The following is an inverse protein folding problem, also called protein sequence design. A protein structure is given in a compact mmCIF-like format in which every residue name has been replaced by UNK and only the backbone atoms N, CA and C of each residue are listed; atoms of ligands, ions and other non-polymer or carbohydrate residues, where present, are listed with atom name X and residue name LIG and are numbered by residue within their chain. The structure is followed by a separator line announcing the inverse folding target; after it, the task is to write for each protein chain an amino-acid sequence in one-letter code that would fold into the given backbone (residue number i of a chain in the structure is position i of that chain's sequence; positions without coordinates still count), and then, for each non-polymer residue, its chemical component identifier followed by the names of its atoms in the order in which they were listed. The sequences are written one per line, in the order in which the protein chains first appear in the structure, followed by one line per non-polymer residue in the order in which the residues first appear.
data_IF_464573186150
#
_entry.id   IF_464573186150
#
_cell.length_a   1.000
_cell.length_b   1.000
_cell.length_c   1.000
_cell.angle_alpha   90.00
_cell.angle_beta   90.00
_cell.angle_gamma   90.00
#
_symmetry.space_group_name_H-M   'P 1'
#
loop_
_entity.id
_entity.type
_entity.pdbx_description
1 polymer ?
#
# COMPACT_ATOMS: atom_id res chain seq x y z
N UNK A 1 -2.48 19.27 1.97
CA UNK A 1 -3.67 18.25 1.60
C UNK A 1 -4.93 19.21 1.38
N UNK A 2 -5.17 19.47 2.63
CA UNK A 2 -6.44 19.97 2.99
C UNK A 2 -6.83 21.72 1.74
N UNK A 3 -5.54 22.01 1.74
CA UNK A 3 -6.26 22.87 0.14
C UNK A 3 -6.01 22.41 -1.20
N UNK A 4 -5.53 21.46 -1.24
CA UNK A 4 -5.81 20.60 -2.10
C UNK A 4 -6.88 19.92 -2.42
N UNK A 5 -7.71 19.48 -1.05
CA UNK A 5 -8.69 18.49 -1.28
C UNK A 5 -10.23 20.07 -1.13
N UNK A 6 -9.72 20.66 -0.92
CA UNK A 6 -10.40 21.64 -1.40
C UNK A 6 -10.81 22.07 -2.28
N UNK A 7 -9.59 22.75 -3.23
CA UNK A 7 -9.23 23.17 -5.02
C UNK A 7 -10.04 22.00 -5.51
N UNK A 8 -9.87 20.88 -5.11
CA UNK A 8 -10.50 19.18 -6.34
C UNK A 8 -12.06 19.46 -5.71
N UNK A 9 -12.19 19.41 -4.19
CA UNK A 9 -13.73 19.59 -4.15
C UNK A 9 -14.55 20.78 -4.76
N UNK A 10 -13.93 21.86 -4.72
CA UNK A 10 -13.93 23.37 -5.17
C UNK A 10 -14.56 22.88 -6.82
N UNK A 11 -13.83 22.43 -7.24
CA UNK A 11 -13.21 21.62 -9.08
C UNK A 11 -14.32 21.29 -8.77
N UNK A 12 -14.55 19.80 -8.90
CA UNK A 12 -15.93 18.80 -8.88
C UNK A 12 -17.21 19.64 -8.89
N UNK A 13 -17.20 20.36 -8.00
CA UNK A 13 -18.41 21.22 -7.51
C UNK A 13 -18.55 21.99 -8.84
N UNK A 14 -17.92 23.20 -9.62
CA UNK A 14 -17.66 23.70 -10.32
C UNK A 14 -17.60 23.41 -11.47
N UNK A 15 -17.34 21.78 -11.85
CA UNK A 15 -17.77 20.94 -13.09
C UNK A 15 -18.98 20.87 -12.86
N UNK A 16 -19.66 20.28 -11.81
CA UNK A 16 -21.03 20.05 -11.65
C UNK A 16 -22.16 21.32 -12.04
N UNK A 17 -21.35 22.45 -11.94
CA UNK A 17 -22.11 23.69 -11.70
C UNK A 17 -22.15 24.18 -13.04
N UNK A 18 -21.17 24.48 -14.17
CA UNK A 18 -21.11 24.82 -15.26
C UNK A 18 -19.73 25.94 -15.40
N UNK A 19 -19.11 26.55 -14.00
CA UNK A 19 -18.49 27.40 -13.68
C UNK A 19 -17.29 27.42 -14.22
N UNK A 20 -16.78 27.82 -15.51
CA UNK A 20 -15.40 27.61 -16.45
C UNK A 20 -14.93 28.39 -15.96
N UNK A 21 -15.06 29.41 -14.87
CA UNK A 21 -13.79 30.28 -15.03
C UNK A 21 -12.81 29.87 -14.27
N UNK A 22 -13.28 29.08 -13.00
CA UNK A 22 -12.11 28.09 -11.47
C UNK A 22 -12.04 27.27 -12.36
N UNK A 23 -12.55 26.44 -13.15
CA UNK A 23 -12.16 24.90 -14.02
C UNK A 23 -10.81 25.56 -15.01
N UNK A 24 -11.06 26.71 -16.15
CA UNK A 24 -9.80 27.22 -16.44
C UNK A 24 -8.61 27.38 -16.13
N UNK A 25 -8.99 28.36 -14.63
CA UNK A 25 -7.36 28.45 -14.29
C UNK A 25 -6.66 27.55 -13.10
N UNK A 26 -7.23 26.13 -12.63
CA UNK A 26 -6.96 24.98 -11.75
C UNK A 26 -7.09 23.70 -12.13
N UNK A 27 -7.95 23.56 -13.40
CA UNK A 27 -8.06 22.41 -14.22
C UNK A 27 -7.15 21.63 -14.70
N UNK A 28 -6.32 22.16 -15.08
CA UNK A 28 -4.73 21.40 -15.76
C UNK A 28 -4.57 20.71 -14.70
N UNK A 29 -3.88 21.05 -13.17
CA UNK A 29 -3.46 20.84 -12.05
C UNK A 29 -4.32 19.86 -11.62
N UNK A 30 -5.51 20.07 -11.50
CA UNK A 30 -7.13 19.10 -11.30
C UNK A 30 -6.98 17.75 -12.17
N UNK A 31 -6.82 17.64 -13.22
CA UNK A 31 -7.05 16.88 -13.97
C UNK A 31 -5.45 15.51 -13.77
N UNK A 32 -4.65 16.59 -14.12
CA UNK A 32 -3.31 15.71 -14.15
C UNK A 32 -3.04 15.17 -12.35
N UNK A 33 -3.70 15.57 -11.23
CA UNK A 33 -3.34 14.91 -10.27
C UNK A 33 -4.53 13.96 -9.77
N UNK A 34 -5.58 14.10 -10.02
CA UNK A 34 -6.82 13.25 -10.41
C UNK A 34 -6.46 11.85 -10.01
N UNK A 35 -6.04 11.46 -11.38
CA UNK A 35 -5.47 10.01 -11.42
C UNK A 35 -4.17 9.34 -10.52
N UNK A 36 -3.43 10.21 -9.75
CA UNK A 36 -2.53 9.76 -8.66
C UNK A 36 -3.08 9.64 -7.64
N UNK A 37 -4.09 11.13 -7.65
CA UNK A 37 -4.65 10.69 -6.13
C UNK A 37 -5.67 9.30 -6.51
N UNK A 38 -6.17 8.67 -7.21
CA UNK A 38 -7.30 7.75 -7.17
C UNK A 38 -6.29 6.44 -6.65
N UNK A 39 -4.96 6.60 -7.23
CA UNK A 39 -4.15 5.18 -7.42
C UNK A 39 -3.48 5.06 -6.09
N UNK A 40 -3.14 6.07 -5.73
CA UNK A 40 -2.67 6.33 -3.89
C UNK A 40 -3.67 6.08 -2.98
N UNK A 41 -4.80 6.47 -2.86
CA UNK A 41 -6.46 5.78 -2.11
C UNK A 41 -6.77 4.35 -2.53
N UNK A 42 -6.18 3.92 -3.41
CA UNK A 42 -6.69 2.61 -4.32
C UNK A 42 -6.30 1.24 -3.00
N UNK A 43 -5.58 1.08 -2.35
CA UNK A 43 -5.71 0.02 -1.17
C UNK A 43 -6.60 0.32 -0.76
N UNK A 44 -7.01 1.22 0.42
CA UNK A 44 -8.36 1.78 1.22
C UNK A 44 -9.56 1.38 0.07
N UNK A 45 -9.64 1.62 -0.98
CA UNK A 45 -10.99 1.14 -1.58
C UNK A 45 -11.14 -0.24 -2.28
N UNK A 46 -9.98 -1.05 -2.17
CA UNK A 46 -10.19 -2.07 -2.72
C UNK A 46 -9.99 -3.52 -1.21
N UNK A 47 -9.81 -2.69 -0.53
CA UNK A 47 -10.20 -2.90 1.53
C UNK A 47 -11.61 -2.61 1.42
N UNK A 48 -12.02 -1.41 1.45
CA UNK A 48 -13.85 -1.32 1.55
C UNK A 48 -14.30 -2.85 0.65
N UNK A 49 -14.14 -3.11 -0.75
CA UNK A 49 -14.57 -3.49 -1.46
C UNK A 49 -14.86 -5.33 -1.61
N UNK A 50 -13.21 -5.41 -0.87
CA UNK A 50 -12.55 -6.85 -0.23
C UNK A 50 -14.07 -7.90 0.42
N UNK A 51 -14.08 -6.74 1.70
CA UNK A 51 -15.01 -6.80 2.60
C UNK A 51 -16.64 -7.63 2.17
N UNK A 52 -17.02 -6.88 0.67
CA UNK A 52 -18.09 -7.54 0.07
C UNK A 52 -18.18 -8.84 -0.22
N UNK A 53 -17.05 -9.67 -0.43
CA UNK A 53 -17.19 -11.06 -0.76
C UNK A 53 -16.67 -10.93 -2.37
N UNK A 54 -16.65 -9.77 -3.35
CA UNK A 54 -17.22 -10.01 -4.38
C UNK A 54 -15.78 -10.41 -5.66
N UNK A 55 -14.60 -10.55 -4.77
CA UNK A 55 -13.33 -11.01 -5.97
C UNK A 55 -12.76 -12.46 -5.08
N UNK A 56 -12.36 -13.56 -5.97
CA UNK A 56 -11.25 -14.56 -5.78
C UNK A 56 -10.30 -13.69 -5.08
N UNK A 57 -9.70 -14.98 -3.97
CA UNK A 57 -8.51 -14.32 -3.30
C UNK A 57 -7.37 -14.19 -4.02
N UNK A 58 -7.18 -14.96 -5.13
CA UNK A 58 -5.79 -14.97 -6.19
C UNK A 58 -6.49 -13.66 -7.16
N UNK A 59 -7.53 -13.25 -7.29
CA UNK A 59 -7.67 -11.58 -8.30
C UNK A 59 -7.28 -10.73 -7.32
N UNK A 60 -7.31 -11.01 -5.71
CA UNK A 60 -7.36 -9.60 -4.97
C UNK A 60 -6.29 -9.43 -4.77
N UNK A 61 -5.51 -10.87 -4.61
CA UNK A 61 -3.95 -10.90 -4.36
C UNK A 61 -3.42 -9.97 -5.55
N UNK A 62 -3.80 -10.30 -7.22
CA UNK A 62 -2.93 -9.61 -8.07
C UNK A 62 -3.46 -8.03 -8.07
N UNK A 63 -4.39 -7.53 -7.47
CA UNK A 63 -5.13 -6.70 -7.68
C UNK A 63 -4.43 -5.39 -6.49
N UNK A 64 -4.40 -6.59 -5.29
CA UNK A 64 -3.59 -5.46 -4.23
C UNK A 64 -2.13 -5.33 -4.63
N UNK A 65 -1.21 -6.40 -5.30
CA UNK A 65 0.47 -6.22 -5.52
C UNK A 65 0.34 -4.70 -7.13
N UNK A 66 -1.05 -5.28 -7.78
CA UNK A 66 -0.99 -3.99 -9.28
C UNK A 66 -1.14 -2.50 -8.34
N UNK A 67 -2.11 -2.60 -7.14
CA UNK A 67 -2.66 -0.81 -6.51
C UNK A 67 -0.91 -0.29 -5.80
N UNK A 68 -0.65 -1.16 -5.32
CA UNK A 68 0.78 -0.87 -4.62
C UNK A 68 1.50 -0.04 -5.71
N UNK A 69 2.04 -1.16 -6.41
CA UNK A 69 2.90 -0.66 -8.19
C UNK A 69 2.52 0.87 -7.85
N UNK A 70 0.92 1.10 -8.70
CA UNK A 70 0.35 2.07 -9.10
C UNK A 70 0.31 3.48 -7.92
N UNK A 71 0.32 2.99 -6.96
CA UNK A 71 0.66 3.96 -5.55
C UNK A 71 2.04 4.45 -5.76
N UNK A 72 2.80 3.75 -6.14
CA UNK A 72 4.56 4.28 -6.15
C UNK A 72 4.47 4.52 -7.13
N UNK A 73 4.04 4.36 -8.15
CA UNK A 73 4.43 5.32 -9.92
C UNK A 73 3.66 6.88 -9.42
N UNK A 74 2.60 6.93 -8.97
CA UNK A 74 1.51 8.19 -8.36
C UNK A 74 2.21 8.84 -7.98
N UNK A 75 3.24 8.22 -6.90
CA UNK A 75 3.44 8.90 -5.48
C UNK A 75 4.63 9.77 -6.27
N UNK A 76 5.84 8.71 -7.24
CA UNK A 76 7.06 9.80 -7.64
C UNK A 76 6.33 10.48 -8.87
N UNK A 77 4.93 10.62 -9.26
CA UNK A 77 4.16 11.51 -10.57
C UNK A 77 4.59 12.99 -9.92
N UNK A 78 4.06 12.69 -8.56
CA UNK A 78 3.58 13.96 -7.31
C UNK A 78 5.03 14.64 -7.22
N UNK A 79 5.78 14.16 -6.81
CA UNK A 79 6.52 14.58 -6.57
C UNK A 79 7.38 15.45 -7.38
N UNK A 80 7.56 15.05 -8.96
CA UNK A 80 7.88 15.55 -10.20
C UNK A 80 7.30 17.01 -10.32
N UNK A 81 5.71 16.86 -10.00
CA UNK A 81 4.50 17.83 -9.94
C UNK A 81 4.57 18.63 -9.12
N UNK A 82 4.94 18.74 -7.76
CA UNK A 82 5.11 19.60 -7.05
C UNK A 82 6.58 20.31 -6.86
N UNK A 83 7.97 19.38 -7.46
CA UNK A 83 8.83 20.06 -7.34
C UNK A 83 8.83 21.07 -8.36
N UNK A 84 7.82 20.97 -9.82
CA UNK A 84 7.59 21.93 -10.62
C UNK A 84 7.17 23.28 -10.25
N UNK A 85 5.90 22.84 -9.17
CA UNK A 85 5.14 23.90 -9.04
C UNK A 85 5.88 24.23 -7.95
N UNK A 86 7.03 24.00 -7.07
CA UNK A 86 7.78 24.87 -5.72
C UNK A 86 8.35 26.25 -6.61
N UNK A 87 9.26 25.90 -7.64
CA UNK A 87 9.69 26.49 -8.71
C UNK A 87 9.39 27.95 -9.64
N UNK A 88 7.87 27.60 -9.51
CA UNK A 88 6.63 28.91 -10.06
C UNK A 88 6.13 29.53 -8.71
N UNK A 89 6.64 29.12 -7.50
CA UNK A 89 5.65 30.13 -6.76
C UNK A 89 5.26 29.53 -5.38
N UNK A 90 4.93 29.99 -4.27
CA UNK A 90 4.17 29.12 -2.99
C UNK A 90 5.34 27.95 -2.67
N UNK A 91 6.67 28.17 -2.77
CA UNK A 91 7.59 27.55 -2.33
C UNK A 91 7.08 26.42 -1.24
N UNK A 92 7.10 27.16 0.19
CA UNK A 92 7.04 26.05 1.46
C UNK A 92 5.94 24.65 0.85
N UNK A 93 5.00 25.69 0.67
CA UNK A 93 3.62 24.15 0.60
C UNK A 93 4.01 22.97 -0.57
N UNK A 94 4.53 23.94 -1.75
CA UNK A 94 4.84 22.72 -2.36
C UNK A 94 5.82 21.52 -2.74
N UNK A 95 7.08 22.22 -1.86
CA UNK A 95 8.04 21.34 -1.00
C UNK A 95 7.48 20.60 0.04
N UNK A 96 6.97 20.78 0.58
CA UNK A 96 6.02 19.98 1.77
C UNK A 96 5.67 19.27 1.03
N UNK A 97 4.41 19.52 0.38
CA UNK A 97 3.71 18.46 -0.99
C UNK A 97 4.61 16.92 -1.47
N UNK A 98 6.21 17.62 -2.32
CA UNK A 98 6.85 16.67 -2.84
C UNK A 98 7.52 15.73 -1.71
N UNK A 99 7.76 16.43 -0.80
CA UNK A 99 8.28 15.72 0.42
C UNK A 99 7.47 14.36 1.16
N UNK A 100 6.10 14.95 1.27
CA UNK A 100 5.14 14.02 1.20
C UNK A 100 5.23 12.46 0.21
N UNK A 101 4.88 13.41 -0.96
CA UNK A 101 4.77 12.93 -2.05
C UNK A 101 5.77 10.98 -2.14
N UNK A 102 7.43 12.07 -1.74
CA UNK A 102 8.35 10.84 -1.58
C UNK A 102 8.04 9.73 -0.13
N UNK A 103 7.90 10.12 0.64
CA UNK A 103 7.90 9.86 1.94
C UNK A 103 6.24 8.46 1.49
N UNK A 104 5.54 8.65 0.47
CA UNK A 104 4.02 8.19 0.34
C UNK A 104 4.95 6.94 -1.03
N UNK A 105 5.61 7.11 -1.69
CA UNK A 105 6.42 6.42 -2.99
C UNK A 105 7.45 5.86 -2.12
N UNK A 106 8.25 5.95 -0.96
CA UNK A 106 8.43 4.61 -0.01
C UNK A 106 7.90 3.82 0.72
N UNK A 107 7.14 4.11 1.19
CA UNK A 107 5.91 3.54 1.75
C UNK A 107 5.13 2.44 1.15
N UNK A 108 4.83 3.07 -0.34
CA UNK A 108 4.30 2.08 -1.85
C UNK A 108 5.28 1.36 -2.15
N UNK A 109 6.65 1.58 -2.44
CA UNK A 109 7.87 0.73 -3.02
C UNK A 109 8.47 -0.26 -1.60
N UNK A 110 8.14 0.06 -0.27
CA UNK A 110 8.68 -1.31 0.38
C UNK A 110 7.66 -2.17 0.43
N UNK A 111 6.36 -1.85 0.93
CA UNK A 111 5.26 -2.47 0.21
C UNK A 111 4.67 -3.31 -0.60
N UNK A 112 5.23 -2.81 -1.53
CA UNK A 112 4.95 -3.39 -3.27
C UNK A 112 6.42 -4.64 -2.89
N UNK A 113 7.54 -4.36 -3.05
CA UNK A 113 8.63 -4.88 -2.63
C UNK A 113 8.56 -6.24 -2.23
N UNK A 114 7.60 -6.02 -0.73
CA UNK A 114 7.80 -7.34 0.39
C UNK A 114 6.63 -7.79 -0.65
N UNK A 115 5.88 -7.29 -1.28
CA UNK A 115 4.56 -8.34 -1.66
C UNK A 115 4.41 -8.95 -2.99
N UNK A 116 6.08 -8.80 -3.82
CA UNK A 116 6.61 -9.22 -4.72
C UNK A 116 7.16 -10.55 -4.46
N UNK A 117 6.68 -11.32 -4.45
CA UNK A 117 7.22 -12.96 -3.84
C UNK A 117 6.22 -13.83 -3.53
N UNK A 118 6.82 -14.93 -2.99
CA UNK A 118 5.91 -16.47 -2.11
C UNK A 118 5.67 -15.72 -1.26
N UNK A 119 4.65 -14.90 -0.74
CA UNK A 119 3.77 -14.42 0.53
C UNK A 119 2.77 -15.60 0.76
N UNK A 120 2.44 -15.83 2.68
CA UNK A 120 1.47 -15.74 2.98
C UNK A 120 1.12 -14.91 4.41
N UNK A 121 -0.21 -15.09 4.94
CA UNK A 121 -0.57 -14.74 6.15
C UNK A 121 -1.16 -15.65 7.05
N UNK A 122 -0.68 -15.72 8.24
CA UNK A 122 -1.67 -16.84 9.23
C UNK A 122 -1.31 -16.08 10.56
N UNK A 123 -2.21 -16.38 11.34
CA UNK A 123 -2.75 -15.86 12.74
C UNK A 123 -1.06 -15.85 13.67
N UNK A 124 -0.99 -15.10 14.74
CA UNK A 124 -0.09 -14.90 15.22
C UNK A 124 0.60 -16.09 16.10
N UNK A 125 -0.73 -17.23 16.54
CA UNK A 125 -0.85 -18.06 17.39
C UNK A 125 0.00 -19.31 16.68
N UNK A 126 -0.34 -19.55 15.55
CA UNK A 126 -0.45 -20.86 14.38
C UNK A 126 1.08 -20.34 14.53
N UNK A 127 2.05 -18.87 13.82
CA UNK A 127 2.76 -19.38 13.47
C UNK A 127 4.21 -18.90 14.42
N UNK A 128 3.40 -18.57 15.77
CA UNK A 128 4.50 -19.10 17.00
C UNK A 128 4.44 -20.35 17.35
N UNK A 129 3.72 -21.46 17.21
CA UNK A 129 3.63 -22.44 16.85
C UNK A 129 4.69 -23.77 16.22
N UNK A 130 4.65 -22.96 14.71
CA UNK A 130 5.96 -23.28 14.18
C UNK A 130 7.41 -22.63 14.18
N UNK A 131 7.19 -21.03 14.77
CA UNK A 131 8.60 -20.44 14.99
C UNK A 131 8.37 -19.88 16.21
N UNK A 132 8.55 -19.92 17.03
CA UNK A 132 8.48 -19.96 18.33
C UNK A 132 9.37 -17.93 18.45
N UNK A 133 10.46 -17.95 17.51
CA UNK A 133 11.01 -16.72 17.68
C UNK A 133 10.45 -15.46 16.86
N UNK A 134 9.46 -15.67 16.22
CA UNK A 134 8.69 -14.75 15.73
C UNK A 134 7.89 -14.24 16.50
N UNK A 135 7.96 -13.02 17.17
CA UNK A 135 7.15 -12.28 18.38
C UNK A 135 6.49 -11.17 17.89
N UNK A 136 5.30 -12.08 17.42
CA UNK A 136 4.07 -11.10 16.96
C UNK A 136 2.79 -11.03 18.27
N UNK A 137 2.80 -9.84 18.63
CA UNK A 137 1.52 -9.81 20.15
C UNK A 137 0.28 -9.52 19.09
N UNK A 138 0.15 -9.09 17.93
CA UNK A 138 -1.20 -8.84 17.02
C UNK A 138 -1.58 -10.41 16.26
N UNK A 139 -2.86 -10.40 16.21
CA UNK A 139 -3.12 -11.59 15.87
C UNK A 139 -2.75 -12.62 14.43
N UNK A 140 -2.12 -11.18 13.73
CA UNK A 140 -1.61 -11.65 12.25
C UNK A 140 -0.28 -11.78 11.90
N UNK A 141 0.47 -12.79 11.34
CA UNK A 141 1.65 -12.10 10.90
C UNK A 141 1.77 -12.97 9.28
N UNK A 142 2.36 -11.30 8.44
CA UNK A 142 2.38 -11.97 7.46
C UNK A 142 3.63 -11.77 7.02
N UNK A 143 4.19 -12.88 6.06
CA UNK A 143 5.44 -13.24 5.66
C UNK A 143 5.80 -13.85 4.04
N UNK A 144 6.83 -13.16 3.51
CA UNK A 144 7.53 -13.79 2.73
C UNK A 144 8.60 -14.97 2.70
N UNK A 145 8.19 -15.72 2.17
CA UNK A 145 8.92 -16.91 2.06
C UNK A 145 9.86 -17.18 1.39
N UNK A 146 10.89 -17.60 1.61
CA UNK A 146 12.24 -18.05 0.53
C UNK A 146 12.76 -19.17 1.34
N UNK A 147 12.58 -20.20 0.10
CA UNK A 147 13.34 -21.41 0.18
C UNK A 147 14.89 -21.10 0.48
N UNK A 148 15.11 -22.13 1.28
CA UNK A 148 16.62 -22.07 1.63
C UNK A 148 17.43 -20.97 2.08
N UNK A 149 16.23 -19.55 2.02
CA UNK A 149 16.78 -18.78 3.08
C UNK A 149 15.99 -18.12 3.95
N UNK A 150 16.14 -17.58 4.74
CA UNK A 150 15.89 -16.72 6.08
C UNK A 150 14.06 -16.06 5.31
N UNK A 151 13.00 -16.16 5.81
CA UNK A 151 11.96 -16.52 5.08
C UNK A 151 11.90 -14.68 6.38
N UNK A 152 11.44 -13.30 5.53
CA UNK A 152 11.05 -12.03 6.34
C UNK A 152 9.78 -12.35 6.52
N UNK A 153 9.24 -11.68 8.13
CA UNK A 153 7.99 -11.28 8.73
C UNK A 153 7.36 -10.39 8.93
N UNK A 154 6.51 -9.40 9.48
CA UNK A 154 5.90 -8.50 9.00
C UNK A 154 4.59 -8.38 10.23
N UNK A 155 4.85 -7.94 11.00
CA UNK A 155 3.67 -7.81 12.10
C UNK A 155 3.12 -6.47 12.81
N UNK A 156 1.59 -6.33 11.84
CA UNK A 156 1.30 -5.14 11.86
C UNK A 156 1.16 -4.51 13.20
N UNK A 157 1.33 -3.05 13.32
CA UNK A 157 0.83 -2.63 14.64
C UNK A 157 -0.26 -1.79 14.73
N UNK A 158 -0.74 -1.06 13.41
CA UNK A 158 -2.20 -0.58 13.28
C UNK A 158 -3.05 -0.67 12.14
N UNK A 159 -2.70 -0.83 10.86
CA UNK A 159 -3.85 -0.94 9.66
C UNK A 159 -3.12 -1.82 9.06
N UNK A 160 -3.76 -2.75 8.34
CA UNK A 160 -3.76 -3.77 7.50
C UNK A 160 -4.71 -3.87 6.79
N UNK A 161 -4.43 -3.59 5.43
CA UNK A 161 -5.46 -3.34 3.87
C UNK A 161 -5.23 -4.53 3.61
N UNK A 162 -6.50 -4.70 2.67
CA UNK A 162 -6.74 -6.07 1.98
C UNK A 162 -6.43 -7.48 2.65
N UNK A 163 -7.04 -7.08 3.67
CA UNK A 163 -6.28 -8.28 4.75
C UNK A 163 -6.56 -10.18 3.74
N UNK A 164 -7.62 -9.81 3.19
CA UNK A 164 -8.03 -11.27 2.46
C UNK A 164 -7.43 -12.05 1.47
N UNK A 165 -6.72 -10.73 0.69
CA UNK A 165 -5.39 -10.99 -0.54
C UNK A 165 -4.67 -12.02 0.04
N UNK A 166 -4.22 -12.16 0.93
CA UNK A 166 -2.64 -12.45 1.55
C UNK A 166 -1.37 -11.74 1.02
N UNK A 167 -1.41 -10.70 0.44
CA UNK A 167 -0.49 -9.83 -0.29
C UNK A 167 -1.21 -8.28 0.51
N UNK A 168 -1.28 -8.20 1.37
CA UNK A 168 -2.01 -7.01 2.48
C UNK A 168 -0.85 -5.82 2.10
N UNK A 169 -1.50 -4.79 1.99
CA UNK A 169 -0.78 -3.09 1.97
C UNK A 169 -0.82 -2.78 3.94
N UNK A 170 0.04 -2.65 4.42
CA UNK A 170 0.55 -2.05 5.48
C UNK A 170 1.69 -1.23 5.39
N UNK A 171 1.31 -0.04 5.90
CA UNK A 171 2.20 1.18 5.30
C UNK A 171 3.18 1.35 6.54
N UNK A 172 4.69 1.70 6.46
CA UNK A 172 5.88 1.62 7.26
C UNK A 172 5.50 3.64 7.59
N UNK A 173 5.97 3.33 9.10
CA UNK A 173 6.19 2.35 10.32
C UNK A 173 5.25 1.59 10.86
N UNK A 174 4.24 1.41 10.15
CA UNK A 174 3.32 0.74 11.28
C UNK A 174 3.51 -0.85 11.00
N UNK A 175 4.38 -1.66 11.20
CA UNK A 175 4.59 -2.99 11.58
C UNK A 175 6.04 -2.68 12.27
N UNK A 176 6.27 -4.17 12.84
CA UNK A 176 7.25 -4.65 13.33
C UNK A 176 7.62 -5.78 12.20
N UNK A 177 9.28 -5.81 11.81
CA UNK A 177 9.47 -6.75 10.51
C UNK A 177 10.87 -7.54 11.46
N UNK A 178 11.15 -8.51 10.70
CA UNK A 178 12.31 -9.44 10.66
C UNK A 178 12.30 -10.62 10.44
N UNK A 179 13.56 -11.15 10.00
CA UNK A 179 14.17 -12.69 9.68
C UNK A 179 13.84 -13.98 10.61
N UNK A 180 13.46 -14.77 9.75
CA UNK A 180 13.59 -15.79 10.81
C UNK A 180 13.80 -17.29 9.98
N UNK A 181 14.79 -18.08 9.98
CA UNK A 181 14.62 -19.32 9.75
C UNK A 181 14.35 -20.74 10.21
N UNK A 182 13.91 -20.32 11.22
CA UNK A 182 12.72 -21.44 12.27
C UNK A 182 11.10 -21.29 11.31
N UNK A 183 10.96 -19.72 10.74
CA UNK A 183 9.89 -19.82 9.81
C UNK A 183 9.64 -20.38 8.63
N UNK A 184 11.62 -20.33 8.11
CA UNK A 184 11.47 -21.00 6.77
C UNK A 184 10.89 -22.64 7.05
N UNK A 185 11.96 -23.25 7.96
CA UNK A 185 11.95 -24.70 8.43
C UNK A 185 10.45 -25.10 8.54
N UNK A 186 9.81 -24.20 9.63
CA UNK A 186 8.62 -24.35 10.08
C UNK A 186 6.94 -24.72 8.70
N UNK A 187 7.71 -23.69 8.15
CA UNK A 187 6.55 -23.47 6.60
C UNK A 187 7.33 -24.92 5.41
N UNK A 188 8.56 -24.99 5.27
CA UNK A 188 8.60 -26.16 4.73
C UNK A 188 8.11 -27.79 5.15
N UNK A 189 8.40 -28.06 6.52
CA UNK A 189 7.37 -28.95 7.04
C UNK A 189 6.35 -29.06 6.65
N UNK A 190 5.44 -28.11 6.69
CA UNK A 190 4.27 -27.79 5.92
C UNK A 190 3.55 -28.26 5.23
N UNK A 191 4.80 -27.25 4.54
CA UNK A 191 4.54 -27.91 2.56
C UNK A 191 4.95 -29.49 2.29
N UNK A 192 5.91 -29.83 3.39
CA UNK A 192 6.42 -31.59 3.24
C UNK A 192 5.14 -32.44 3.20
N UNK A 193 4.15 -31.91 4.69
CA UNK A 193 3.14 -33.00 5.22
C UNK A 193 1.92 -32.51 4.46
N UNK A 194 1.64 -31.65 3.32
CA UNK A 194 0.87 -31.21 2.86
C UNK A 194 0.66 -32.17 1.01
N UNK A 195 2.37 -32.40 0.57
CA UNK A 195 2.37 -32.76 -0.75
C UNK A 195 2.01 -34.17 -0.38
N UNK A 196 2.51 -35.03 1.03
CA UNK A 196 2.08 -36.61 0.70
C UNK A 196 0.94 -36.84 0.82
N UNK A 197 -0.13 -35.77 0.91
CA UNK A 197 -1.79 -35.87 0.80
C UNK A 197 -2.18 -35.72 -0.23
#
# INVERSE_FOLDING_TARGET
MLALVKIMWQSMIAAASGERQLIKNNAKLVFTCFPAICFIISPFILSFISGEGIYTVKTLSQLSVASQWLGFISSLVMVVVFSFYSERGKKFWNTGCAVLSLILAFIFFDSAMFNTGENGSASSIFIQSISPDVKCERGMVIFKYKKGDESEWRCPTSIAMMQESGKMFIPWPDYEDGKSKDLTKGIDKLQDEFKDK
#
